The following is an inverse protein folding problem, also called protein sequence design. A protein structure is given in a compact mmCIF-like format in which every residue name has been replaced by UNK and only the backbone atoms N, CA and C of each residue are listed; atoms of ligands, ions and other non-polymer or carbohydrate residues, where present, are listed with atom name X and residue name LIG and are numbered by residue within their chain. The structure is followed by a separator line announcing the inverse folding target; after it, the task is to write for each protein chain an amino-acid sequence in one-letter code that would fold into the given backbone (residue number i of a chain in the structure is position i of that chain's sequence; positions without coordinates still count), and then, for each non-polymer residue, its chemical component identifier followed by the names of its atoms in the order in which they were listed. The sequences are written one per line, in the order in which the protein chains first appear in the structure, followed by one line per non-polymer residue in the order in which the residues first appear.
data_IF_535039728068
#
_entry.id   IF_535039728068
#
_cell.length_a   1.000
_cell.length_b   1.000
_cell.length_c   1.000
_cell.angle_alpha   90.00
_cell.angle_beta   90.00
_cell.angle_gamma   90.00
#
_symmetry.space_group_name_H-M   'P 1'
#
loop_
_entity.id
_entity.type
_entity.pdbx_description
1 polymer ?
#
# COMPACT_ATOMS: atom_id res chain seq x y z
N UNK A 1 -14.02 -3.60 16.95
CA UNK A 1 -13.86 -5.42 17.68
C UNK A 1 -13.25 -6.22 16.45
N UNK A 2 -13.13 -5.48 15.04
CA UNK A 2 -12.46 -6.08 14.06
C UNK A 2 -13.34 -7.17 13.15
N UNK A 3 -14.70 -7.04 13.47
CA UNK A 3 -15.93 -7.23 12.46
C UNK A 3 -15.84 -6.42 11.44
N UNK A 4 -15.94 -7.26 10.34
CA UNK A 4 -16.45 -6.49 9.15
C UNK A 4 -17.48 -5.75 9.30
N UNK A 5 -18.07 -4.74 8.53
CA UNK A 5 -19.46 -4.07 8.65
C UNK A 5 -20.35 -4.66 7.67
N UNK A 6 -21.47 -4.31 8.05
CA UNK A 6 -22.23 -5.18 7.24
C UNK A 6 -22.56 -4.82 5.30
N UNK A 7 -21.77 -4.04 5.02
CA UNK A 7 -21.57 -3.60 4.11
C UNK A 7 -20.51 -4.60 3.33
N UNK A 8 -19.58 -4.87 4.18
CA UNK A 8 -18.32 -5.37 3.42
C UNK A 8 -17.98 -6.83 3.83
N UNK A 9 -18.99 -7.32 4.69
CA UNK A 9 -18.88 -9.06 5.23
C UNK A 9 -18.83 -9.75 4.23
N UNK A 10 -19.75 -10.16 3.03
CA UNK A 10 -19.25 -10.77 2.60
C UNK A 10 -18.10 -10.96 1.09
N UNK A 11 -17.42 -9.79 0.89
CA UNK A 11 -16.41 -9.46 0.58
C UNK A 11 -14.90 -9.61 1.49
N UNK A 12 -15.16 -9.89 2.64
CA UNK A 12 -13.82 -10.19 3.68
C UNK A 12 -13.72 -11.71 3.46
N UNK A 13 -15.36 -12.00 4.15
CA UNK A 13 -15.58 -13.55 3.29
C UNK A 13 -15.06 -14.04 2.44
N UNK A 14 -15.12 -13.63 1.38
CA UNK A 14 -14.67 -14.23 -0.21
C UNK A 14 -13.38 -13.82 0.06
N UNK A 15 -12.47 -13.20 0.56
CA UNK A 15 -10.61 -12.97 0.32
C UNK A 15 -9.79 -13.40 1.31
N UNK A 16 -10.56 -13.42 2.54
CA UNK A 16 -9.84 -14.31 3.55
C UNK A 16 -10.20 -15.28 4.29
N UNK A 17 -11.53 -15.57 4.07
CA UNK A 17 -12.42 -16.86 4.32
C UNK A 17 -13.20 -16.05 5.42
N UNK A 18 -14.43 -17.34 5.97
CA UNK A 18 -15.19 -16.62 6.75
C UNK A 18 -14.63 -16.64 8.31
N UNK A 19 -13.86 -17.33 8.52
CA UNK A 19 -13.08 -17.68 9.84
C UNK A 19 -11.57 -16.56 10.07
N UNK A 20 -11.47 -15.63 9.47
CA UNK A 20 -10.48 -14.36 9.14
C UNK A 20 -10.67 -13.98 10.80
N UNK A 21 -8.98 -13.45 11.30
CA UNK A 21 -8.88 -13.17 12.87
C UNK A 21 -9.53 -11.65 12.55
N UNK A 22 -9.62 -10.69 13.64
CA UNK A 22 -9.72 -9.24 13.73
C UNK A 22 -8.61 -9.05 12.84
N UNK A 23 -7.66 -9.14 13.04
CA UNK A 23 -6.15 -8.67 12.51
C UNK A 23 -5.86 -8.77 11.28
N UNK A 24 -5.88 -10.32 10.53
CA UNK A 24 -6.22 -10.47 9.21
C UNK A 24 -7.33 -8.82 8.45
N UNK A 25 -8.39 -9.43 9.37
CA UNK A 25 -8.81 -8.29 8.29
C UNK A 25 -8.81 -6.63 8.50
N UNK A 26 -7.87 -6.32 9.96
CA UNK A 26 -7.84 -4.88 9.53
C UNK A 26 -6.69 -4.77 8.83
N UNK A 27 -5.61 -5.91 8.88
CA UNK A 27 -4.34 -5.46 7.69
C UNK A 27 -5.14 -5.66 6.59
N UNK A 28 -6.00 -6.10 5.91
CA UNK A 28 -6.63 -6.46 4.37
C UNK A 28 -6.96 -4.46 4.44
N UNK A 29 -7.90 -4.29 5.08
CA UNK A 29 -8.48 -2.93 5.26
C UNK A 29 -7.27 -1.96 5.30
N UNK A 30 -6.47 -1.94 5.76
CA UNK A 30 -5.29 -0.82 5.85
C UNK A 30 -4.51 -1.27 4.51
N UNK A 31 -4.32 -2.06 4.08
CA UNK A 31 -3.71 -2.37 2.70
C UNK A 31 -4.24 -1.93 1.24
N UNK A 32 -5.87 -1.92 1.39
CA UNK A 32 -6.83 -1.61 0.47
C UNK A 32 -7.41 -0.25 0.30
N UNK A 33 -7.29 0.49 1.39
CA UNK A 33 -7.47 1.88 1.98
C UNK A 33 -5.50 2.65 1.29
N UNK A 34 -4.91 2.26 1.80
CA UNK A 34 -3.89 2.94 1.58
C UNK A 34 -3.67 2.79 -0.08
N UNK A 35 -3.91 1.69 -1.29
CA UNK A 35 -4.06 1.22 -2.30
C UNK A 35 -4.88 2.46 -3.17
N UNK A 36 -6.09 2.58 -2.43
CA UNK A 36 -7.59 3.07 -3.08
C UNK A 36 -6.80 4.85 -2.94
N UNK A 37 -6.39 4.81 -1.76
CA UNK A 37 -6.11 6.92 -1.87
C UNK A 37 -5.06 7.16 -1.99
N UNK A 38 -3.38 6.50 -2.38
CA UNK A 38 -2.64 6.33 -3.29
C UNK A 38 -3.19 6.73 -4.83
N UNK A 39 -4.31 5.73 -5.38
CA UNK A 39 -4.22 5.69 -6.10
C UNK A 39 -5.28 6.99 -6.67
N UNK A 40 -6.41 7.22 -6.39
CA UNK A 40 -6.92 8.52 -6.05
C UNK A 40 -5.85 9.75 -6.10
N UNK A 41 -5.22 10.24 -5.05
CA UNK A 41 -4.38 10.83 -5.02
C UNK A 41 -3.49 11.28 -6.07
N UNK A 42 -2.90 9.89 -7.04
CA UNK A 42 -2.20 10.01 -8.02
C UNK A 42 -2.73 10.70 -9.17
N UNK A 43 -4.24 10.90 -9.01
CA UNK A 43 -4.82 11.49 -9.88
C UNK A 43 -4.85 13.25 -9.92
N UNK A 44 -4.49 13.75 -10.57
CA UNK A 44 -4.32 15.03 -10.92
C UNK A 44 -5.76 15.96 -10.95
N UNK A 45 -6.28 15.04 -11.86
CA UNK A 45 -8.09 15.72 -12.22
C UNK A 45 -8.96 15.92 -10.72
N UNK A 46 -8.54 14.67 -9.78
CA UNK A 46 -9.62 15.03 -8.40
C UNK A 46 -8.71 16.12 -7.44
N UNK A 47 -9.81 17.05 -6.99
CA UNK A 47 -10.12 18.58 -6.48
C UNK A 47 -9.34 17.75 -5.08
N UNK A 48 -9.63 16.67 -4.46
CA UNK A 48 -9.17 16.16 -3.52
C UNK A 48 -9.66 14.70 -3.03
N UNK A 49 -9.09 14.29 -2.01
CA UNK A 49 -9.59 12.59 -1.40
C UNK A 49 -10.00 13.08 0.36
N UNK A 50 -11.10 12.31 0.52
CA UNK A 50 -11.01 12.53 1.81
C UNK A 50 -11.25 11.13 2.75
N UNK A 51 -10.67 10.50 3.60
CA UNK A 51 -10.99 9.95 4.47
C UNK A 51 -12.43 9.88 5.54
N UNK A 52 -13.56 9.39 4.83
CA UNK A 52 -14.48 9.09 5.60
C UNK A 52 -15.06 7.82 5.86
N UNK A 53 -15.18 7.71 7.23
CA UNK A 53 -15.68 8.47 8.46
C UNK A 53 -14.46 8.33 9.21
N UNK A 54 -13.97 9.28 9.89
CA UNK A 54 -12.59 8.94 10.88
C UNK A 54 -12.66 8.48 11.82
N UNK A 55 -13.63 8.35 12.70
CA UNK A 55 -14.48 7.84 13.86
C UNK A 55 -15.75 7.38 13.99
N UNK A 56 -16.43 6.38 14.04
CA UNK A 56 -17.60 5.78 14.10
C UNK A 56 -18.07 4.62 15.33
N UNK A 57 -18.96 4.77 15.28
CA UNK A 57 -19.60 3.73 16.50
C UNK A 57 -19.38 1.30 15.42
N UNK A 58 -18.97 0.87 16.74
CA UNK A 58 -19.58 -0.47 16.34
C UNK A 58 -20.33 -1.05 15.56
N UNK A 59 -21.40 -0.16 15.52
CA UNK A 59 -23.31 0.02 14.88
C UNK A 59 -22.95 0.08 13.76
N UNK A 60 -22.53 0.86 13.32
CA UNK A 60 -21.97 1.73 11.80
C UNK A 60 -21.71 1.09 10.52
N UNK A 61 -22.30 1.33 9.59
CA UNK A 61 -21.97 0.55 8.05
C UNK A 61 -20.32 1.32 7.59
N UNK A 62 -19.98 1.96 8.45
CA UNK A 62 -18.61 2.51 7.63
C UNK A 62 -17.85 2.69 9.08
N UNK A 63 -16.51 2.49 8.54
CA UNK A 63 -15.27 1.45 9.34
C UNK A 63 -14.51 1.71 10.65
N UNK A 64 -14.11 0.27 11.38
CA UNK A 64 -13.69 0.91 12.53
C UNK A 64 -11.91 1.29 12.41
N UNK A 65 -11.59 2.34 12.41
CA UNK A 65 -9.99 2.90 11.96
C UNK A 65 -9.27 2.93 13.62
N UNK A 66 -10.24 2.73 14.49
CA UNK A 66 -9.11 2.57 15.82
C UNK A 66 -9.83 1.42 16.57
N UNK A 67 -9.01 1.34 17.43
CA UNK A 67 -9.30 -0.26 18.69
C UNK A 67 -9.37 -0.02 19.85
N UNK A 68 -9.86 -0.57 20.79
CA UNK A 68 -10.07 -1.01 22.08
C UNK A 68 -11.63 0.27 22.28
N UNK A 69 -11.30 0.04 23.85
CA UNK A 69 -12.89 1.14 24.42
C UNK A 69 -12.15 2.36 24.84
N UNK A 70 -13.44 3.29 24.63
CA UNK A 70 -13.67 4.63 24.26
C UNK A 70 -12.32 5.76 24.82
N UNK A 71 -12.38 4.52 26.28
CA UNK A 71 -11.67 5.47 27.11
C UNK A 71 -10.17 4.90 27.05
N UNK A 72 -9.82 3.99 26.48
CA UNK A 72 -8.66 3.66 25.75
C UNK A 72 -8.32 3.32 24.56
N UNK A 73 -8.69 4.29 23.75
CA UNK A 73 -8.59 4.03 22.59
C UNK A 73 -7.58 3.93 21.70
N UNK A 74 -7.25 3.47 20.75
CA UNK A 74 -5.68 3.29 20.11
C UNK A 74 -6.30 3.04 18.68
N UNK A 75 -5.08 3.93 17.89
CA UNK A 75 -5.21 3.61 16.14
C UNK A 75 -5.16 2.07 15.86
N UNK A 76 -6.14 2.32 14.72
CA UNK A 76 -6.15 0.71 14.12
C UNK A 76 -5.05 1.05 13.18
N UNK A 77 -4.91 0.09 12.29
CA UNK A 77 -3.15 -0.51 11.02
C UNK A 77 -4.10 0.35 10.05
N UNK A 78 -4.93 1.15 9.63
CA UNK A 78 -5.07 1.91 8.44
C UNK A 78 -4.56 3.34 8.95
N UNK A 79 -5.07 4.11 10.49
CA UNK A 79 -4.68 5.40 10.35
C UNK A 79 -2.79 5.69 10.02
N UNK A 80 -2.51 4.42 10.62
CA UNK A 80 -1.14 3.94 10.49
C UNK A 80 -0.62 4.24 8.89
N UNK A 81 -1.24 3.22 7.99
CA UNK A 81 -0.86 3.73 6.90
C UNK A 81 -1.03 5.03 6.03
N UNK A 82 -2.07 5.45 6.50
CA UNK A 82 -2.56 6.38 6.20
C UNK A 82 -1.56 7.97 6.50
N UNK A 83 -0.46 8.45 7.12
CA UNK A 83 -0.12 8.37 7.49
C UNK A 83 0.98 8.89 5.91
N UNK A 84 1.43 7.50 5.50
CA UNK A 84 1.68 6.95 4.41
C UNK A 84 0.89 8.05 2.88
N UNK A 85 0.34 7.29 2.59
CA UNK A 85 -0.69 7.74 1.45
C UNK A 85 -1.40 9.23 1.49
N UNK A 86 -1.18 10.01 3.14
CA UNK A 86 -1.88 10.88 2.92
C UNK A 86 -0.42 12.41 3.25
N UNK A 87 0.59 12.09 2.94
CA UNK A 87 1.85 12.87 3.04
C UNK A 87 2.09 14.07 1.83
N UNK A 88 2.45 15.25 1.95
CA UNK A 88 2.15 16.21 1.05
C UNK A 88 2.97 15.96 0.31
N UNK A 89 4.18 15.26 0.27
CA UNK A 89 4.80 14.72 -1.21
C UNK A 89 4.94 13.31 -0.53
N UNK A 90 4.75 12.66 -1.88
CA UNK A 90 4.89 11.03 -2.17
C UNK A 90 5.19 10.56 -3.30
N UNK A 91 6.09 9.14 -3.01
CA UNK A 91 5.70 8.60 -4.33
C UNK A 91 5.20 7.19 -4.18
N UNK A 92 4.39 7.03 -5.19
CA UNK A 92 3.66 5.66 -4.82
C UNK A 92 3.90 4.72 -6.00
N UNK A 93 3.60 3.54 -6.21
CA UNK A 93 3.45 2.14 -6.76
C UNK A 93 2.30 2.43 -7.93
N UNK A 94 2.28 2.64 -9.22
CA UNK A 94 1.45 2.14 -10.11
C UNK A 94 1.33 0.92 -10.92
N UNK A 95 1.02 -0.26 -9.83
CA UNK A 95 0.63 -1.18 -9.75
C UNK A 95 -0.98 -1.73 -9.19
N UNK A 96 -1.62 -2.80 -9.68
CA UNK A 96 -2.85 -3.38 -8.85
C UNK A 96 -2.22 -4.57 -7.96
N UNK A 97 -3.26 -4.84 -7.14
CA UNK A 97 -3.01 -6.05 -6.28
C UNK A 97 -3.11 -7.04 -7.07
N UNK A 98 -2.49 -7.93 -6.87
CA UNK A 98 -2.45 -9.01 -7.45
C UNK A 98 -2.86 -10.45 -6.74
N UNK A 99 -3.21 -9.99 -5.30
CA UNK A 99 -3.04 -11.51 -4.06
C UNK A 99 -4.78 -11.53 -4.55
N UNK A 100 -5.49 -11.02 -4.37
CA UNK A 100 -7.24 -10.97 -4.17
C UNK A 100 -8.34 -10.44 -5.43
N UNK A 101 -7.47 -9.98 -6.19
CA UNK A 101 -8.04 -9.54 -7.82
C UNK A 101 -7.33 -10.52 -8.99
N UNK A 102 -8.42 -10.77 -9.57
CA UNK A 102 -8.51 -11.78 -10.42
C UNK A 102 -8.05 -11.10 -11.84
N UNK A 103 -7.00 -9.63 -11.47
CA UNK A 103 -6.26 -9.45 -12.49
C UNK A 103 -5.33 -9.84 -12.96
N UNK A 104 -4.93 -10.31 -14.78
CA UNK A 104 -3.68 -10.57 -15.38
C UNK A 104 -3.64 -12.02 -14.81
N UNK A 105 -2.64 -12.67 -15.82
CA UNK A 105 -1.50 -13.65 -15.09
C UNK A 105 -0.44 -13.06 -14.63
N UNK A 106 -0.08 -14.26 -13.46
CA UNK A 106 1.32 -14.01 -12.49
C UNK A 106 2.29 -13.77 -13.76
N UNK A 107 3.50 -13.29 -13.55
CA UNK A 107 4.67 -13.05 -14.57
C UNK A 107 5.34 -13.75 -14.56
N UNK A 108 5.85 -14.46 -15.50
CA UNK A 108 6.45 -14.96 -15.74
C UNK A 108 8.27 -15.11 -15.09
N UNK A 109 8.32 -16.70 -14.57
CA UNK A 109 9.66 -16.57 -13.55
C UNK A 109 10.70 -15.61 -15.19
N UNK A 110 11.86 -15.30 -13.68
CA UNK A 110 12.87 -14.20 -14.63
C UNK A 110 12.56 -13.84 -15.88
N UNK A 111 11.40 -12.61 -15.12
CA UNK A 111 10.38 -11.91 -16.67
C UNK A 111 11.03 -10.46 -16.03
N UNK A 112 11.16 -9.55 -16.91
CA UNK A 112 11.03 -8.07 -16.38
C UNK A 112 9.78 -7.22 -16.27
N UNK A 113 9.52 -6.69 -15.44
CA UNK A 113 8.06 -5.96 -14.73
C UNK A 113 8.05 -4.87 -15.41
N UNK A 114 7.64 -3.92 -16.39
CA UNK A 114 7.69 -2.50 -15.81
C UNK A 114 6.54 -1.73 -15.76
N UNK A 115 6.84 -0.33 -14.62
CA UNK A 115 5.55 0.25 -14.37
C UNK A 115 6.07 1.39 -13.88
N UNK A 116 5.24 2.65 -13.48
CA UNK A 116 5.60 3.86 -13.46
C UNK A 116 5.68 4.42 -11.77
N UNK A 117 6.66 4.22 -11.06
CA UNK A 117 7.00 5.44 -9.69
C UNK A 117 5.70 6.89 -10.10
N UNK A 118 4.59 7.03 -8.96
CA UNK A 118 3.93 8.38 -8.98
C UNK A 118 4.58 8.84 -8.25
N UNK A 119 5.39 9.95 -8.41
CA UNK A 119 5.71 11.16 -7.18
C UNK A 119 4.27 12.10 -7.42
N UNK A 120 3.68 12.58 -5.91
CA UNK A 120 3.04 13.65 -5.86
C UNK A 120 3.67 14.80 -4.93
N UNK A 121 3.24 15.75 -5.22
CA UNK A 121 3.59 16.74 -4.09
C UNK A 121 2.49 18.03 -4.50
N UNK A 122 1.85 18.57 -2.99
CA UNK A 122 1.14 19.12 -2.36
C UNK A 122 1.52 20.06 -1.92
N UNK A 123 2.80 20.46 -2.26
CA UNK A 123 3.33 21.54 -1.75
C UNK A 123 3.57 23.16 -2.45
N UNK A 124 3.95 24.29 -2.26
CA UNK A 124 3.56 25.34 -2.83
C UNK A 124 5.16 25.26 -3.45
N UNK A 125 5.79 24.68 -3.17
CA UNK A 125 7.31 24.28 -3.84
C UNK A 125 7.85 22.62 -4.50
N UNK A 126 9.24 23.06 -5.27
CA UNK A 126 9.41 21.69 -6.06
C UNK A 126 9.95 20.65 -4.72
N UNK A 127 9.58 19.83 -4.75
CA UNK A 127 10.10 18.68 -3.57
C UNK A 127 10.96 17.65 -4.55
N UNK A 128 12.49 17.58 -4.19
CA UNK A 128 13.08 16.46 -4.66
C UNK A 128 13.37 15.59 -3.40
N UNK A 129 14.14 14.04 -3.47
CA UNK A 129 14.42 13.16 -3.32
C UNK A 129 14.98 11.83 -3.89
N UNK A 130 15.08 10.63 -2.78
CA UNK A 130 15.23 9.56 -3.68
C UNK A 130 14.01 8.43 -2.79
N UNK A 131 13.77 7.20 -3.77
CA UNK A 131 13.02 6.65 -3.81
C UNK A 131 14.12 5.24 -3.69
N UNK A 132 13.87 4.61 -2.85
CA UNK A 132 14.48 3.12 -2.85
C UNK A 132 12.98 1.87 -3.33
N UNK A 133 13.21 1.56 -4.33
CA UNK A 133 12.52 0.36 -4.60
C UNK A 133 13.33 -0.65 -4.13
N UNK A 134 12.16 -1.72 -3.68
CA UNK A 134 12.72 -2.92 -2.69
C UNK A 134 11.64 -4.35 -3.56
N UNK A 135 12.39 -5.62 -3.75
CA UNK A 135 11.67 -6.76 -3.67
C UNK A 135 11.81 -7.36 -2.51
N UNK A 136 10.91 -7.80 -1.55
CA UNK A 136 10.57 -8.89 -0.88
C UNK A 136 9.98 -9.99 -0.64
N UNK A 137 10.98 -10.84 -0.62
CA UNK A 137 10.07 -12.35 -0.62
C UNK A 137 9.06 -13.01 0.50
N UNK A 138 8.40 -14.09 0.22
CA UNK A 138 7.62 -14.48 1.39
C UNK A 138 8.39 -14.68 2.97
N UNK A 139 9.74 -14.70 2.68
CA UNK A 139 10.26 -14.61 4.21
C UNK A 139 10.44 -13.31 4.64
N UNK A 140 10.19 -12.41 4.20
CA UNK A 140 10.88 -11.04 4.38
C UNK A 140 12.53 -10.57 4.07
N UNK A 141 13.07 -11.43 3.09
CA UNK A 141 14.20 -10.98 2.39
C UNK A 141 14.21 -10.52 1.92
N UNK A 142 15.06 -9.08 1.48
CA UNK A 142 15.02 -8.16 0.55
C UNK A 142 16.18 -8.94 -0.49
N UNK A 143 15.57 -9.35 -1.59
CA UNK A 143 16.10 -9.63 -2.94
C UNK A 143 16.73 -8.73 -3.49
N UNK A 144 16.32 -7.51 -3.86
CA UNK A 144 16.49 -6.45 -5.05
C UNK A 144 16.04 -5.18 -4.08
N UNK A 145 17.05 -4.14 -4.56
CA UNK A 145 17.42 -2.78 -3.74
C UNK A 145 17.50 -1.99 -5.15
N UNK A 146 16.70 -0.83 -5.61
CA UNK A 146 17.38 -0.04 -6.21
C UNK A 146 16.67 1.38 -5.60
N UNK A 147 17.76 2.36 -6.22
CA UNK A 147 17.87 3.88 -5.74
C UNK A 147 17.48 4.56 -6.92
N UNK A 148 16.09 5.44 -7.35
CA UNK A 148 15.84 6.13 -7.86
C UNK A 148 16.14 7.86 -7.62
N UNK A 149 16.77 9.14 -7.83
CA UNK A 149 16.29 9.92 -7.70
C UNK A 149 15.14 10.41 -8.22
N UNK A 150 14.61 11.33 -7.00
CA UNK A 150 12.98 12.26 -7.89
C UNK A 150 12.58 13.49 -7.85
N UNK A 151 12.44 14.11 -8.86
CA UNK A 151 12.11 15.71 -8.30
C UNK A 151 10.75 15.58 -8.85
N UNK A 152 9.95 16.62 -7.67
CA UNK A 152 8.42 16.94 -8.47
C UNK A 152 7.91 17.94 -8.40
N UNK A 153 7.99 18.78 -8.96
CA UNK A 153 7.14 20.21 -9.44
C UNK A 153 6.13 20.28 -8.09
N UNK A 154 5.96 21.68 -8.00
CA UNK A 154 5.08 22.38 -7.00
C UNK A 154 3.97 22.04 -7.45
N UNK A 155 2.66 21.52 -6.60
CA UNK A 155 1.23 20.79 -6.63
C UNK A 155 1.49 20.26 -8.00
N UNK A 156 2.30 19.53 -8.10
CA UNK A 156 2.06 18.26 -9.61
C UNK A 156 2.67 16.85 -9.20
N UNK A 157 2.48 16.37 -10.38
CA UNK A 157 3.17 15.02 -10.28
C UNK A 157 3.84 15.00 -11.09
N UNK A 158 4.57 13.68 -11.31
CA UNK A 158 5.71 13.24 -11.38
C UNK A 158 5.81 11.74 -12.21
N UNK A 159 5.52 11.47 -13.40
CA UNK A 159 6.35 9.45 -14.03
C UNK A 159 7.03 9.32 -13.96
N UNK A 160 7.52 8.60 -13.09
CA UNK A 160 9.34 7.99 -13.58
C UNK A 160 8.97 6.44 -13.49
N UNK A 161 9.63 5.98 -15.23
CA UNK A 161 9.61 4.55 -15.45
C UNK A 161 10.41 3.86 -14.02
N UNK A 162 10.14 2.81 -14.48
CA UNK A 162 11.19 1.85 -13.90
C UNK A 162 11.20 0.70 -14.30
N UNK A 163 12.35 -0.25 -14.13
CA UNK A 163 11.91 -1.94 -14.22
C UNK A 163 12.70 -2.51 -13.29
N UNK A 164 11.71 -3.62 -13.53
CA UNK A 164 11.99 -4.59 -11.84
C UNK A 164 12.38 -5.87 -12.91
N UNK A 165 13.17 -6.02 -12.67
CA UNK A 165 13.35 -7.86 -13.04
C UNK A 165 13.19 -8.64 -12.09
N UNK A 166 12.54 -9.63 -12.39
CA UNK A 166 11.32 -10.65 -11.51
C UNK A 166 12.83 -12.26 -11.47
N UNK A 167 12.79 -12.59 -10.07
CA UNK A 167 13.51 -13.55 -9.70
C UNK A 167 12.92 -14.54 -10.59
N UNK A 168 13.75 -15.57 -10.38
CA UNK A 168 13.58 -17.22 -11.09
C UNK A 168 12.54 -18.54 -10.35
N UNK A 169 12.21 -17.35 -9.35
CA UNK A 169 11.68 -18.58 -8.22
C UNK A 169 10.16 -18.08 -8.10
N UNK A 170 9.39 -19.25 -8.42
CA UNK A 170 7.64 -18.94 -8.54
C UNK A 170 7.10 -18.89 -6.95
N UNK A 171 6.90 -17.68 -6.59
CA UNK A 171 6.27 -17.00 -5.37
C UNK A 171 5.54 -15.44 -5.13
N UNK A 172 5.05 -15.39 -4.04
CA UNK A 172 4.34 -14.06 -4.02
C UNK A 172 5.18 -13.25 -3.20
N UNK A 173 5.32 -12.13 -4.22
CA UNK A 173 6.41 -11.02 -3.90
C UNK A 173 5.55 -9.40 -3.40
N UNK A 174 6.59 -8.92 -2.72
CA UNK A 174 6.28 -7.83 -1.91
C UNK A 174 7.05 -6.60 -2.27
N UNK A 175 6.64 -5.40 -3.49
CA UNK A 175 7.44 -4.39 -4.09
C UNK A 175 6.84 -3.24 -3.16
N UNK A 176 7.83 -3.02 -2.90
CA UNK A 176 7.84 -1.64 -1.67
C UNK A 176 9.02 -0.70 -2.10
N UNK A 177 8.30 0.55 -1.73
CA UNK A 177 8.58 1.85 -1.92
C UNK A 177 9.15 2.72 -0.96
N UNK A 178 10.48 3.16 -0.19
CA UNK A 178 10.07 4.44 0.42
C UNK A 178 11.03 5.31 0.33
N UNK A 179 10.53 6.27 0.13
CA UNK A 179 10.71 7.80 -0.43
C UNK A 179 11.03 8.19 1.10
N UNK A 180 12.32 8.99 0.38
CA UNK A 180 13.03 9.99 1.26
C UNK A 180 13.35 11.47 0.82
N UNK A 181 12.67 12.62 1.10
CA UNK A 181 12.60 14.22 0.79
C UNK A 181 13.24 14.57 1.57
N UNK A 182 14.19 15.66 0.43
CA UNK A 182 15.30 16.51 0.70
C UNK A 182 14.69 16.91 1.69
N UNK A 183 13.68 18.29 1.96
CA UNK A 183 13.87 18.86 3.05
C UNK A 183 13.23 18.19 4.35
N UNK A 184 14.46 17.62 5.47
CA UNK A 184 14.16 16.81 5.75
C UNK A 184 13.27 17.11 7.40
N UNK A 185 12.50 18.20 7.70
CA UNK A 185 11.58 17.82 8.36
C UNK A 185 10.41 16.50 8.97
N UNK A 186 11.64 15.48 8.86
CA UNK A 186 10.95 14.12 9.05
C UNK A 186 9.68 13.55 8.40
N UNK A 187 9.62 12.48 7.53
CA UNK A 187 8.78 10.93 8.20
C UNK A 187 9.38 10.38 6.71
N UNK A 188 9.47 8.70 5.83
CA UNK A 188 9.73 8.59 5.24
C UNK A 188 8.10 8.17 4.64
N UNK A 189 7.84 8.04 3.10
CA UNK A 189 6.73 7.71 2.98
C UNK A 189 6.89 6.45 1.93
N UNK A 190 6.06 5.38 2.79
CA UNK A 190 6.32 4.13 1.65
C UNK A 190 4.99 3.77 1.62
N UNK A 191 5.38 2.81 0.04
CA UNK A 191 4.05 2.66 -1.06
C UNK A 191 4.06 1.02 -1.08
N UNK A 192 3.36 0.23 -0.89
CA UNK A 192 3.76 -1.22 -1.03
C UNK A 192 2.60 -1.76 -1.51
N UNK A 193 3.05 -3.03 -2.92
CA UNK A 193 2.17 -3.47 -3.59
C UNK A 193 2.79 -5.32 -4.19
N UNK A 194 1.78 -6.19 -4.15
CA UNK A 194 1.54 -7.68 -4.14
C UNK A 194 1.82 -8.19 -5.33
N UNK A 195 2.85 -8.62 -6.11
CA UNK A 195 2.86 -9.33 -7.24
C UNK A 195 3.00 -10.65 -6.99
N UNK A 196 2.85 -11.47 -8.02
CA UNK A 196 2.39 -12.73 -8.32
C UNK A 196 4.07 -13.45 -9.53
N UNK A 197 4.74 -14.51 -8.71
CA UNK A 197 6.22 -15.05 -10.37
C UNK A 197 5.39 -16.23 -10.61
N UNK A 198 5.31 -16.53 -11.25
CA UNK A 198 4.99 -17.90 -11.49
C UNK A 198 4.20 -18.61 -12.94
N UNK A 199 2.86 -19.19 -12.52
CA UNK A 199 1.96 -19.94 -13.50
C UNK A 199 0.60 -19.87 -13.03
N UNK A 200 -0.36 -19.53 -13.69
CA UNK A 200 -1.77 -19.94 -13.08
C UNK A 200 -2.14 -21.10 -12.93
N UNK A 201 -2.50 -20.89 -11.55
CA UNK A 201 -2.88 -21.78 -10.70
C UNK A 201 -2.18 -22.16 -9.89
N UNK A 202 -0.65 -21.67 -9.69
CA UNK A 202 0.08 -21.97 -8.55
C UNK A 202 -0.27 -21.12 -7.17
N UNK A 203 -0.04 -21.71 -6.14
CA UNK A 203 -0.43 -20.92 -4.68
C UNK A 203 0.65 -20.23 -4.26
N UNK A 204 0.80 -19.06 -3.93
CA UNK A 204 1.28 -18.32 -3.60
C UNK A 204 1.79 -17.42 -1.83
N UNK A 205 2.61 -17.92 -1.80
CA UNK A 205 2.72 -17.09 -0.47
C UNK A 205 3.63 -15.86 -0.05
N UNK A 206 3.28 -14.58 0.78
CA UNK A 206 3.47 -13.33 0.41
C UNK A 206 3.90 -13.12 1.85
N UNK A 207 4.69 -11.85 1.97
CA UNK A 207 5.33 -11.28 3.54
C UNK A 207 4.03 -10.11 3.89
N UNK A 208 3.85 -10.77 5.37
CA UNK A 208 2.82 -10.14 5.91
C UNK A 208 3.27 -8.58 6.19
N UNK A 209 2.75 -7.59 5.44
CA UNK A 209 3.08 -6.35 5.81
C UNK A 209 2.52 -5.56 7.61
N UNK A 210 2.70 -6.13 8.40
CA UNK A 210 2.27 -5.96 10.09
C UNK A 210 2.63 -4.82 9.75
N UNK A 211 1.84 -3.56 9.86
CA UNK A 211 1.97 -2.63 10.70
C UNK A 211 2.74 -2.14 12.19
N UNK A 212 3.99 -1.59 12.01
CA UNK A 212 4.89 -1.80 13.05
C UNK A 212 4.21 -1.58 14.66
N UNK A 213 4.55 -2.26 15.52
CA UNK A 213 4.15 -1.62 17.15
C UNK A 213 4.38 -0.44 17.04
N UNK A 214 3.77 0.77 17.60
CA UNK A 214 4.49 1.75 18.08
C UNK A 214 5.47 1.20 19.08
N UNK A 215 6.79 2.34 18.85
CA UNK A 215 7.84 2.18 19.94
C UNK A 215 7.70 3.34 20.55
#
# INVERSE_FOLDING_TARGET
DGRPSKLTLNTYNTILGPNATPDERRELQAYWLQLETEWLRSQRFLAGVLAFCYLTNNYGYTGDWFIDEIAQLKKGPALYWFRHCFAPAAVFIDLHDERFLPFGEPHAPGSSLSFNLIGVNDLGHPMSGKTILELIDSKGNNIYSAMYPITIPAWLSTLQPVKLDLPALPEGYLVKTTFYPEDQEKKTVISRRYIRVGKNGDSFSFFPTLYPPEK
#
